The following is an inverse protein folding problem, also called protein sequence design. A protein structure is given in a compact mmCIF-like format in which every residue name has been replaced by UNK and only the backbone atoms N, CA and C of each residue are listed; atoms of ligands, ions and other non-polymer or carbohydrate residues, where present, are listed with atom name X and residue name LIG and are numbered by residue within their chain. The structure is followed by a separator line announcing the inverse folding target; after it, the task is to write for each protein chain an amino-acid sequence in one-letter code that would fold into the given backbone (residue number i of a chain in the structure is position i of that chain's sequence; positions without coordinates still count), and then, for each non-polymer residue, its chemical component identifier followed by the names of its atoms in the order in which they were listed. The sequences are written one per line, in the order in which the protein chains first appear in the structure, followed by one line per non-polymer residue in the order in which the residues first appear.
data_IF_817483823371
#
_entry.id   IF_817483823371
#
_cell.length_a   1.000
_cell.length_b   1.000
_cell.length_c   1.000
_cell.angle_alpha   90.00
_cell.angle_beta   90.00
_cell.angle_gamma   90.00
#
_symmetry.space_group_name_H-M   'P 1'
#
loop_
_entity.id
_entity.type
_entity.pdbx_description
1 polymer ?
#
# COMPACT_ATOMS: atom_id res chain seq x y z
N UNK A 1 18.57 26.14 9.92
CA UNK A 1 19.35 25.39 8.94
C UNK A 1 18.38 24.36 8.97
N UNK A 2 17.24 24.12 7.74
CA UNK A 2 16.55 22.49 8.08
C UNK A 2 17.40 21.94 7.30
N UNK A 3 17.60 20.63 7.06
CA UNK A 3 18.85 20.01 6.66
C UNK A 3 17.60 19.24 5.86
N UNK A 4 17.72 19.87 4.38
CA UNK A 4 17.30 19.01 3.15
C UNK A 4 16.85 17.63 3.17
N UNK A 5 15.79 17.04 4.01
CA UNK A 5 15.68 15.43 3.94
C UNK A 5 14.93 15.21 3.00
N UNK A 6 16.53 14.45 2.13
CA UNK A 6 16.42 14.09 1.04
C UNK A 6 15.62 12.73 0.96
N UNK A 7 15.06 12.59 0.71
CA UNK A 7 13.97 11.20 0.86
C UNK A 7 15.20 9.84 0.31
N UNK A 8 15.35 8.83 0.71
CA UNK A 8 15.67 7.86 0.39
C UNK A 8 15.57 7.35 -1.34
N UNK A 9 15.55 8.24 -2.11
CA UNK A 9 15.25 7.71 -3.44
C UNK A 9 16.68 7.89 -4.51
N UNK A 10 16.99 6.36 -4.84
CA UNK A 10 17.64 6.67 -5.71
C UNK A 10 17.76 7.24 -7.37
N UNK A 11 19.60 8.35 -6.86
CA UNK A 11 19.42 8.93 -8.61
C UNK A 11 19.58 8.26 -10.00
N UNK A 12 19.62 6.51 -9.64
CA UNK A 12 19.47 5.73 -10.76
C UNK A 12 18.35 4.95 -10.89
N UNK A 13 18.04 5.08 -11.86
CA UNK A 13 16.69 4.37 -12.69
C UNK A 13 17.51 2.63 -12.48
N UNK A 14 15.95 1.76 -12.55
CA UNK A 14 16.60 0.75 -12.45
C UNK A 14 15.33 -0.15 -13.25
N UNK A 15 15.85 -1.09 -14.43
CA UNK A 15 14.67 -1.26 -15.37
C UNK A 15 13.68 -2.59 -15.23
N UNK A 16 12.94 -2.86 -15.12
CA UNK A 16 12.42 -4.18 -14.69
C UNK A 16 11.96 -4.51 -16.07
N UNK A 17 12.47 -5.95 -16.56
CA UNK A 17 11.76 -6.09 -17.89
C UNK A 17 10.10 -6.80 -17.93
N UNK A 18 9.33 -5.84 -18.66
CA UNK A 18 7.41 -6.14 -18.79
C UNK A 18 7.34 -7.56 -19.00
N UNK A 19 8.45 -8.47 -19.36
CA UNK A 19 7.71 -10.30 -18.86
C UNK A 19 7.80 -10.25 -17.43
N UNK A 20 8.96 -9.78 -16.58
CA UNK A 20 8.63 -10.16 -15.17
C UNK A 20 7.66 -9.17 -14.86
N UNK A 21 7.69 -7.62 -14.71
CA UNK A 21 6.09 -7.41 -14.45
C UNK A 21 5.02 -7.98 -14.57
N UNK A 22 5.15 -8.70 -15.50
CA UNK A 22 3.62 -9.54 -15.94
C UNK A 22 3.50 -10.41 -14.99
N UNK A 23 4.49 -11.36 -14.67
CA UNK A 23 4.40 -12.68 -14.01
C UNK A 23 3.89 -12.09 -12.73
N UNK A 24 5.12 -11.00 -12.01
CA UNK A 24 4.66 -10.57 -10.61
C UNK A 24 3.11 -10.03 -10.47
N UNK A 25 2.41 -8.97 -11.69
CA UNK A 25 1.01 -8.75 -11.60
C UNK A 25 0.23 -9.88 -11.43
N UNK A 26 0.30 -10.74 -12.19
CA UNK A 26 -0.41 -11.97 -12.24
C UNK A 26 0.18 -13.01 -11.09
N UNK A 27 0.76 -12.91 -10.38
CA UNK A 27 0.60 -14.16 -8.96
C UNK A 27 0.02 -12.99 -7.92
N UNK A 28 0.33 -11.52 -7.66
CA UNK A 28 -0.66 -10.92 -7.07
C UNK A 28 -2.36 -10.71 -7.16
N UNK A 29 -2.69 -10.55 -8.40
CA UNK A 29 -4.12 -11.39 -8.76
C UNK A 29 -4.44 -12.78 -8.78
N UNK A 30 -3.44 -12.69 -8.61
CA UNK A 30 -3.89 -15.04 -8.40
C UNK A 30 -4.08 -14.89 -6.84
N UNK A 31 -2.96 -14.56 -6.20
CA UNK A 31 -3.31 -14.75 -4.67
C UNK A 31 -3.95 -13.63 -4.08
N UNK A 32 -4.68 -12.68 -4.71
CA UNK A 32 -5.85 -11.97 -4.07
C UNK A 32 -6.80 -13.01 -4.34
N UNK A 33 -7.46 -13.30 -5.66
CA UNK A 33 -8.25 -14.26 -6.26
C UNK A 33 -8.65 -15.06 -4.99
N UNK A 34 -7.31 -15.43 -4.65
CA UNK A 34 -7.28 -16.81 -3.95
C UNK A 34 -7.70 -16.58 -2.38
N UNK A 35 -7.34 -15.41 -2.07
CA UNK A 35 -7.38 -14.85 -0.83
C UNK A 35 -9.31 -15.10 -0.32
N UNK A 36 -9.94 -14.45 -1.59
CA UNK A 36 -11.71 -14.32 -1.61
C UNK A 36 -12.50 -15.45 -2.18
N UNK A 37 -11.48 -16.66 -2.14
CA UNK A 37 -11.63 -18.26 -2.84
C UNK A 37 -12.90 -18.49 -1.18
N UNK A 38 -13.95 -18.94 -1.04
CA UNK A 38 -14.35 -19.42 0.17
C UNK A 38 -14.29 -20.90 0.47
N UNK A 39 -13.96 -21.70 -0.74
CA UNK A 39 -13.28 -23.31 -0.78
C UNK A 39 -12.09 -23.10 -0.15
N UNK A 40 -11.55 -22.04 -0.42
CA UNK A 40 -10.04 -22.17 -0.38
C UNK A 40 -9.87 -21.68 1.28
N UNK A 41 -10.67 -20.32 1.74
CA UNK A 41 -10.76 -19.73 3.53
C UNK A 41 -10.95 -21.53 3.93
N UNK A 42 -12.30 -21.89 3.70
CA UNK A 42 -12.74 -23.26 4.54
C UNK A 42 -11.99 -24.73 4.41
N UNK A 43 -10.69 -24.67 3.88
CA UNK A 43 -9.51 -25.18 3.78
C UNK A 43 -8.85 -25.42 4.66
N UNK A 44 -8.25 -24.08 4.99
CA UNK A 44 -7.17 -23.58 5.76
C UNK A 44 -7.83 -23.13 6.81
N UNK A 45 -8.77 -22.53 7.00
CA UNK A 45 -9.17 -22.17 8.62
C UNK A 45 -8.90 -22.84 9.45
N UNK A 46 -9.30 -24.31 9.32
CA UNK A 46 -9.24 -24.98 10.52
C UNK A 46 -7.96 -25.24 10.79
N UNK A 47 -6.85 -24.64 10.06
CA UNK A 47 -4.88 -24.84 10.24
C UNK A 47 -4.67 -23.86 10.88
N UNK A 48 -5.17 -22.48 10.99
CA UNK A 48 -4.80 -21.42 10.80
C UNK A 48 -4.90 -21.08 12.88
N UNK A 49 -3.88 -19.96 13.08
CA UNK A 49 -3.20 -19.42 14.47
C UNK A 49 -4.87 -18.80 14.67
N UNK A 50 -5.03 -18.83 15.80
CA UNK A 50 -6.08 -17.96 16.43
C UNK A 50 -6.43 -16.61 15.88
N UNK A 51 -5.23 -15.67 15.89
CA UNK A 51 -5.09 -14.17 15.61
C UNK A 51 -5.74 -14.00 14.02
N UNK A 52 -5.20 -14.96 12.79
CA UNK A 52 -5.45 -15.07 11.76
C UNK A 52 -6.75 -15.55 11.40
N UNK A 53 -7.84 -16.26 12.63
CA UNK A 53 -9.41 -16.34 12.22
C UNK A 53 -9.91 -15.17 12.40
N UNK A 54 -9.39 -14.22 12.51
CA UNK A 54 -10.09 -12.92 12.37
C UNK A 54 -10.56 -12.46 11.43
N UNK A 55 -11.80 -12.80 10.88
CA UNK A 55 -12.51 -12.10 9.61
C UNK A 55 -13.29 -10.65 9.88
N UNK A 56 -12.85 -9.12 9.56
CA UNK A 56 -13.57 -8.27 9.87
C UNK A 56 -14.53 -7.76 9.06
N UNK A 57 -14.83 -8.71 7.84
CA UNK A 57 -15.89 -8.90 6.96
C UNK A 57 -15.46 -7.47 5.77
N UNK A 58 -14.38 -6.42 6.15
CA UNK A 58 -14.13 -5.75 4.56
C UNK A 58 -12.38 -5.77 4.68
N UNK A 59 -12.02 -5.45 3.65
CA UNK A 59 -10.50 -5.46 3.48
C UNK A 59 -9.42 -4.93 4.41
N UNK A 60 -8.05 -4.57 3.89
CA UNK A 60 -7.64 -3.47 4.85
C UNK A 60 -7.20 -2.55 3.12
N UNK A 61 -6.38 -1.08 3.82
CA UNK A 61 -6.39 -0.06 2.88
C UNK A 61 -5.32 -0.38 1.97
N UNK A 62 -4.22 -1.08 1.79
CA UNK A 62 -3.28 -1.78 1.19
C UNK A 62 -2.62 -3.01 1.46
N UNK A 63 -1.98 -3.48 0.45
CA UNK A 63 -0.92 -4.71 0.41
C UNK A 63 0.07 -4.54 -0.61
N UNK A 64 1.52 -5.08 0.03
CA UNK A 64 2.41 -4.94 -0.83
C UNK A 64 3.15 -6.38 -1.03
N UNK A 65 3.81 -6.28 -2.15
CA UNK A 65 3.81 -7.75 -2.62
C UNK A 65 5.56 -7.55 -2.80
N UNK A 66 6.36 -8.10 -2.08
CA UNK A 66 8.01 -7.93 -2.55
C UNK A 66 8.49 -8.93 -3.41
N UNK A 67 9.42 -8.51 -4.42
CA UNK A 67 9.66 -9.63 -5.21
C UNK A 67 11.28 -9.32 -5.43
N UNK A 68 11.84 -10.97 -5.44
CA UNK A 68 13.43 -10.65 -5.76
C UNK A 68 13.38 -10.95 -7.53
N UNK A 69 14.47 -10.25 -8.47
CA UNK A 69 14.48 -10.88 -9.70
C UNK A 69 15.59 -11.69 -9.75
N UNK A 70 15.39 -13.19 -10.05
CA UNK A 70 16.65 -14.41 -10.38
C UNK A 70 16.66 -14.37 -11.65
N UNK A 71 17.42 -15.19 -12.05
CA UNK A 71 18.10 -15.56 -13.40
C UNK A 71 16.93 -16.51 -13.88
N UNK A 72 16.26 -17.09 -13.10
CA UNK A 72 14.74 -17.74 -13.69
C UNK A 72 13.54 -16.94 -13.52
N UNK A 73 13.60 -15.29 -13.61
CA UNK A 73 12.14 -15.00 -13.14
C UNK A 73 12.16 -13.99 -11.25
N UNK A 74 10.80 -13.87 -11.23
CA UNK A 74 10.44 -13.21 -10.21
C UNK A 74 10.64 -14.33 -9.22
N UNK A 75 10.95 -14.03 -8.08
CA UNK A 75 10.19 -14.61 -6.86
C UNK A 75 9.33 -13.96 -5.80
N UNK A 76 8.38 -14.28 -5.59
CA UNK A 76 7.94 -13.55 -4.33
C UNK A 76 8.64 -13.67 -3.08
N UNK A 77 9.29 -13.10 -2.38
CA UNK A 77 9.64 -13.16 -0.81
C UNK A 77 8.72 -12.40 0.18
N UNK A 78 7.80 -11.81 0.50
CA UNK A 78 6.96 -11.38 1.43
C UNK A 78 5.76 -10.91 0.67
N UNK A 79 4.70 -11.11 1.32
CA UNK A 79 3.24 -10.45 1.57
C UNK A 79 3.07 -9.51 2.57
N UNK A 80 3.18 -8.13 2.35
CA UNK A 80 2.62 -7.06 3.49
C UNK A 80 1.46 -6.51 3.30
N UNK A 81 0.50 -6.98 4.93
CA UNK A 81 -0.97 -6.63 4.47
C UNK A 81 -1.25 -5.00 5.46
N UNK A 82 -0.22 -4.66 5.81
CA UNK A 82 -0.20 -3.28 6.56
C UNK A 82 1.27 -2.18 5.38
N UNK A 83 1.27 -2.58 4.09
CA UNK A 83 2.19 -1.87 3.47
C UNK A 83 1.90 -0.14 3.53
N UNK A 84 3.59 0.17 3.37
CA UNK A 84 3.67 1.42 3.04
C UNK A 84 4.96 1.71 1.79
N UNK A 85 5.33 2.88 1.84
CA UNK A 85 6.26 2.96 0.60
C UNK A 85 5.50 3.82 -0.72
N UNK A 86 4.12 4.14 -1.11
CA UNK A 86 3.61 4.15 -2.06
C UNK A 86 3.75 5.47 -2.47
N UNK A 87 3.70 6.53 -1.29
CA UNK A 87 4.24 7.52 -1.22
C UNK A 87 5.34 8.17 -1.94
N UNK A 88 6.38 7.31 -1.47
CA UNK A 88 7.86 7.67 -1.86
C UNK A 88 7.78 6.84 -3.30
N UNK A 89 7.17 6.29 -3.31
CA UNK A 89 7.21 5.44 -4.97
C UNK A 89 6.71 6.68 -5.84
N UNK A 90 5.39 6.85 -5.27
CA UNK A 90 4.99 8.06 -6.43
C UNK A 90 6.04 8.77 -6.45
N UNK A 91 6.80 9.66 -5.43
CA UNK A 91 7.35 10.79 -6.00
C UNK A 91 8.49 10.72 -6.31
N UNK A 92 9.30 9.19 -6.29
CA UNK A 92 10.22 8.85 -7.24
C UNK A 92 9.98 9.04 -8.61
N UNK A 93 9.31 8.71 -8.70
CA UNK A 93 8.19 9.16 -10.58
C UNK A 93 8.40 10.39 -10.92
N UNK A 94 8.03 11.19 -10.13
CA UNK A 94 7.91 12.53 -10.30
C UNK A 94 9.61 13.41 -10.40
N UNK A 95 9.99 12.77 -9.50
CA UNK A 95 11.61 13.04 -9.86
C UNK A 95 12.10 12.69 -10.43
N UNK A 96 12.04 11.23 -11.25
CA UNK A 96 12.72 10.85 -12.13
C UNK A 96 12.49 11.48 -13.87
N UNK A 97 11.35 12.37 -13.34
CA UNK A 97 10.76 13.00 -14.72
C UNK A 97 10.15 12.45 -16.04
N UNK A 98 9.64 12.96 -16.78
CA UNK A 98 8.49 12.85 -17.87
C UNK A 98 9.44 11.29 -18.21
N UNK A 99 10.84 10.67 -18.52
CA UNK A 99 10.76 9.31 -19.09
C UNK A 99 10.62 7.98 -18.92
N UNK A 100 9.74 8.09 -17.59
CA UNK A 100 9.10 6.45 -17.40
C UNK A 100 7.86 6.98 -17.89
N UNK A 101 7.37 5.78 -18.41
CA UNK A 101 5.47 5.93 -19.37
C UNK A 101 5.41 5.83 -17.35
N UNK A 102 4.11 7.11 -16.98
CA UNK A 102 3.28 7.66 -15.38
C UNK A 102 2.70 6.18 -15.13
N UNK A 103 3.96 5.24 -15.03
CA UNK A 103 3.03 3.78 -14.54
C UNK A 103 1.83 4.16 -13.10
N UNK A 104 2.80 4.94 -12.44
CA UNK A 104 1.95 5.65 -11.40
C UNK A 104 1.25 7.28 -11.46
N UNK A 105 0.46 6.92 -12.53
CA UNK A 105 -0.55 8.05 -13.54
C UNK A 105 -1.15 8.86 -12.39
N UNK A 106 -1.35 10.34 -12.92
CA UNK A 106 -2.09 11.34 -11.85
C UNK A 106 -3.68 10.53 -10.91
N UNK A 107 -3.97 9.13 -11.77
CA UNK A 107 -5.35 8.32 -10.86
C UNK A 107 -4.51 7.93 -9.97
N UNK A 108 -3.35 7.69 -9.25
CA UNK A 108 -2.61 6.75 -8.05
C UNK A 108 -3.01 7.57 -7.14
N UNK A 109 -3.04 8.94 -6.63
CA UNK A 109 -3.70 9.70 -5.64
C UNK A 109 -5.39 9.46 -5.39
N UNK A 110 -6.21 9.56 -6.37
CA UNK A 110 -7.37 9.46 -6.65
C UNK A 110 -7.40 7.87 -6.40
N UNK A 111 -7.22 7.21 -6.87
CA UNK A 111 -7.55 5.57 -6.35
C UNK A 111 -7.31 5.28 -5.23
N UNK A 112 -6.21 6.01 -4.15
CA UNK A 112 -5.75 5.50 -2.79
C UNK A 112 -6.59 6.28 -2.14
N UNK A 113 -7.31 7.32 -2.65
CA UNK A 113 -8.75 8.06 -2.26
C UNK A 113 -9.48 7.13 -2.08
N UNK A 114 -9.82 6.81 -3.01
CA UNK A 114 -11.32 5.50 -3.64
C UNK A 114 -11.10 4.61 -2.88
N UNK A 115 -9.85 4.27 -2.10
CA UNK A 115 -9.56 2.87 -1.47
C UNK A 115 -9.73 3.15 0.40
N UNK A 116 -9.28 4.59 0.15
CA UNK A 116 -10.26 4.61 1.56
C UNK A 116 -10.99 5.02 1.69
N UNK A 117 -11.86 5.40 1.10
CA UNK A 117 -13.06 5.77 1.01
C UNK A 117 -14.20 4.41 0.95
N UNK A 118 -14.32 3.66 0.40
CA UNK A 118 -14.77 2.71 -0.21
C UNK A 118 -14.53 1.48 1.14
N UNK A 119 -12.89 1.54 1.76
CA UNK A 119 -12.93 0.60 3.04
C UNK A 119 -14.02 1.07 4.16
N UNK A 120 -14.04 2.63 4.26
CA UNK A 120 -14.67 2.78 5.44
C UNK A 120 -16.09 2.74 5.12
N UNK A 121 -16.66 2.78 3.87
CA UNK A 121 -18.13 2.21 3.16
C UNK A 121 -18.23 0.81 3.49
N UNK A 122 -17.68 0.27 3.73
CA UNK A 122 -17.93 -1.46 3.83
C UNK A 122 -18.18 -1.82 5.72
N UNK A 123 -16.46 -0.78 6.00
CA UNK A 123 -16.74 -0.90 7.94
C UNK A 123 -18.17 -0.55 7.90
N UNK A 124 -18.54 0.61 7.33
CA UNK A 124 -19.41 1.40 8.10
C UNK A 124 -21.20 1.19 7.65
N UNK A 125 -21.60 0.28 6.89
CA UNK A 125 -22.66 -0.06 6.40
C UNK A 125 -22.92 1.07 5.25
N UNK A 126 -21.95 2.39 5.22
CA UNK A 126 -22.01 3.26 4.23
C UNK A 126 -23.54 4.57 4.93
N UNK A 127 -23.13 3.93 6.33
CA UNK A 127 -24.32 4.93 7.36
C UNK A 127 -23.55 6.30 7.47
N UNK A 128 -22.23 6.26 7.60
CA UNK A 128 -21.66 7.66 7.80
C UNK A 128 -20.51 7.86 7.27
N UNK A 129 -20.21 8.90 6.24
CA UNK A 129 -19.01 9.63 5.84
C UNK A 129 -17.19 9.42 6.68
N UNK A 130 -16.56 8.98 6.00
CA UNK A 130 -15.03 9.15 6.46
C UNK A 130 -14.99 10.40 7.01
N UNK A 131 -14.67 11.21 7.84
CA UNK A 131 -14.53 12.21 8.48
C UNK A 131 -12.92 12.50 9.49
N UNK A 132 -12.33 11.73 9.50
CA UNK A 132 -11.17 11.09 10.19
C UNK A 132 -10.37 9.68 10.20
N UNK A 133 -9.27 10.11 10.47
CA UNK A 133 -8.14 8.94 10.01
C UNK A 133 -7.10 9.01 10.59
N UNK A 134 -6.72 8.20 11.89
CA UNK A 134 -5.42 8.38 12.46
C UNK A 134 -4.53 7.16 11.82
N UNK A 135 -3.31 7.57 11.95
CA UNK A 135 -2.23 6.77 11.95
C UNK A 135 -1.70 6.56 12.81
N UNK A 136 -1.23 5.34 13.18
CA UNK A 136 -0.62 4.94 14.29
C UNK A 136 0.18 4.24 14.44
N UNK A 137 1.19 4.47 15.28
CA UNK A 137 2.93 3.78 15.22
C UNK A 137 3.07 3.78 16.67
N UNK A 138 3.27 2.98 17.48
CA UNK A 138 3.92 2.63 19.03
C UNK A 138 5.27 3.62 19.13
N UNK A 139 6.22 3.63 18.00
CA UNK A 139 7.66 4.30 18.14
C UNK A 139 7.59 5.24 17.12
N UNK A 140 6.43 5.87 16.79
CA UNK A 140 6.45 7.40 15.49
C UNK A 140 8.17 8.40 15.32
N UNK A 141 9.04 8.56 16.97
CA UNK A 141 9.68 8.97 15.97
C UNK A 141 11.54 8.41 16.07
N UNK A 142 10.84 6.98 15.65
CA UNK A 142 12.06 6.36 15.21
C UNK A 142 11.27 5.51 13.96
N UNK A 143 10.09 5.55 13.56
CA UNK A 143 9.61 4.88 12.42
C UNK A 143 10.11 5.43 11.20
N UNK A 144 11.09 4.92 10.41
CA UNK A 144 11.21 5.37 9.12
C UNK A 144 10.57 6.00 8.06
N UNK A 145 9.32 5.20 7.77
CA UNK A 145 7.76 5.81 6.86
C UNK A 145 7.43 7.20 7.83
N UNK A 146 7.84 7.83 8.64
CA UNK A 146 7.44 8.80 9.72
C UNK A 146 6.79 10.21 8.24
N UNK A 147 7.96 10.15 7.13
CA UNK A 147 7.57 11.55 6.58
C UNK A 147 7.10 11.09 5.41
N UNK A 148 6.41 9.97 4.81
CA UNK A 148 5.23 9.15 4.46
C UNK A 148 4.02 9.23 5.56
N UNK A 149 3.64 9.08 6.60
CA UNK A 149 2.83 9.01 7.28
C UNK A 149 2.34 10.76 7.45
N UNK A 150 3.34 11.22 7.26
CA UNK A 150 3.23 12.99 7.70
C UNK A 150 2.53 13.22 6.41
N UNK A 151 2.85 12.98 5.55
CA UNK A 151 2.66 13.29 4.05
C UNK A 151 1.15 12.76 3.96
N UNK A 152 1.17 11.55 4.13
CA UNK A 152 -0.30 11.29 3.56
C UNK A 152 -1.66 12.34 4.49
N UNK A 153 -1.06 12.85 6.12
CA UNK A 153 -2.33 13.03 6.91
C UNK A 153 -2.18 14.59 5.86
N UNK A 154 -0.92 15.62 5.63
CA UNK A 154 -1.09 16.71 5.05
C UNK A 154 -2.31 16.40 3.77
N UNK A 155 -2.31 15.53 3.22
CA UNK A 155 -2.83 14.86 1.76
C UNK A 155 -4.25 14.70 2.09
N UNK A 156 -4.58 13.63 3.11
CA UNK A 156 -5.98 13.53 3.66
C UNK A 156 -6.51 14.69 4.05
N UNK A 157 -6.08 15.86 4.69
CA UNK A 157 -6.62 16.97 4.79
C UNK A 157 -6.95 18.12 3.69
N UNK A 158 -6.22 17.93 3.12
CA UNK A 158 -6.43 18.92 1.43
C UNK A 158 -7.65 18.01 0.91
N UNK A 159 -8.16 16.95 1.05
CA UNK A 159 -9.14 16.15 0.38
C UNK A 159 -10.30 16.12 1.44
N UNK A 160 -10.67 17.01 2.69
CA UNK A 160 -11.52 16.84 3.80
C UNK A 160 -11.37 16.43 4.72
N UNK A 161 -10.70 15.14 5.23
CA UNK A 161 -10.23 14.27 5.66
C UNK A 161 -9.86 14.95 6.84
N UNK A 162 -10.16 14.85 7.81
CA UNK A 162 -9.01 14.84 9.27
C UNK A 162 -8.24 13.88 9.45
N UNK A 163 -6.70 14.33 9.61
CA UNK A 163 -5.56 12.99 9.66
C UNK A 163 -4.51 13.25 11.00
N UNK A 164 -4.51 12.94 11.96
CA UNK A 164 -3.46 12.72 12.50
C UNK A 164 -2.54 11.50 12.46
N UNK A 165 -1.29 11.39 12.64
CA UNK A 165 -0.33 10.53 13.33
C UNK A 165 -0.31 10.53 14.68
N UNK A 166 -0.53 9.38 15.44
CA UNK A 166 -0.39 9.13 16.81
C UNK A 166 0.44 8.08 17.56
N UNK A 167 -0.14 8.25 18.51
CA UNK A 167 1.65 7.32 19.34
C UNK A 167 0.36 5.93 19.55
#
# INVERSE_FOLDING_TARGET
MVTENTLPISQLTVHLPYHDLRQMLRLVRLLFRLNQSGDYRDRVFPDLPAVAQFDPGHAALMMGYDFHLTANGPRLIEVNTNAGGGYIAWLSEQLAGRVSANYLSDRFPQRLLDSYLQEWDDFSGGVKSLERVAIVDEDLQNQPLLPEMVGCCDWLCQHGIEAHTVL
#
